data_IF_443272004095
#
_entry.id   IF_443272004095
#
_cell.length_a   1.000
_cell.length_b   1.000
_cell.length_c   1.000
_cell.angle_alpha   90.00
_cell.angle_beta   90.00
_cell.angle_gamma   90.00
#
_symmetry.space_group_name_H-M   'P 1'
#
loop_
_entity.id
_entity.type
_entity.pdbx_description
1 polymer ?
#
# COMPACT_ATOMS: atom_id res chain seq x y z
N UNK A 1 16.08 -17.77 40.64
CA UNK A 1 14.59 -18.10 40.04
C UNK A 1 15.31 -16.54 40.13
N UNK A 2 14.70 -15.71 38.96
CA UNK A 2 14.08 -13.92 38.89
C UNK A 2 12.76 -14.05 38.74
N UNK A 3 11.80 -14.14 39.57
CA UNK A 3 10.34 -14.00 39.59
C UNK A 3 10.25 -13.03 39.02
N UNK A 4 10.02 -11.98 37.50
CA UNK A 4 9.75 -11.01 36.87
C UNK A 4 7.92 -10.66 36.71
N UNK A 5 7.57 -9.48 37.66
CA UNK A 5 5.96 -9.42 37.33
C UNK A 5 5.89 -8.21 37.42
N UNK A 6 5.72 -7.86 36.08
CA UNK A 6 5.59 -6.90 35.52
C UNK A 6 4.57 -6.50 34.21
N UNK A 7 3.84 -5.20 33.93
CA UNK A 7 2.86 -5.16 32.72
C UNK A 7 3.70 -5.19 31.52
N UNK A 8 4.86 -5.28 31.19
CA UNK A 8 5.61 -5.49 30.45
C UNK A 8 5.93 -6.86 29.79
N UNK A 9 5.67 -7.47 30.57
CA UNK A 9 6.11 -9.31 30.56
C UNK A 9 4.18 -10.06 29.93
N UNK A 10 3.64 -8.95 29.91
CA UNK A 10 2.96 -10.07 28.70
C UNK A 10 3.15 -9.99 27.55
N UNK A 11 2.14 -10.92 26.40
CA UNK A 11 2.34 -11.17 25.10
C UNK A 11 1.31 -9.96 25.05
N UNK A 12 1.58 -9.70 23.33
CA UNK A 12 1.18 -8.42 23.19
C UNK A 12 0.93 -8.35 21.66
N UNK A 13 -0.12 -8.05 20.94
CA UNK A 13 -0.28 -8.09 20.00
C UNK A 13 -0.46 -6.61 18.92
N UNK A 14 0.81 -6.28 17.94
CA UNK A 14 0.78 -4.93 17.88
C UNK A 14 -0.08 -4.85 17.10
N UNK A 15 -0.96 -5.22 16.42
CA UNK A 15 -1.62 -4.85 15.56
C UNK A 15 -3.21 -3.76 15.80
N UNK A 16 -2.88 -4.12 17.52
CA UNK A 16 -4.50 -3.17 18.01
C UNK A 16 -4.24 -1.44 18.61
N UNK A 17 -2.47 -1.33 17.89
CA UNK A 17 -2.46 0.13 17.79
C UNK A 17 -1.98 0.64 16.74
N UNK A 18 -1.95 -0.03 15.40
CA UNK A 18 -2.40 0.31 13.98
C UNK A 18 -3.47 1.11 14.04
N UNK A 19 -3.68 1.85 13.41
CA UNK A 19 -4.95 2.49 12.89
C UNK A 19 -4.93 2.70 11.47
N UNK A 20 -4.24 2.55 10.85
CA UNK A 20 -3.79 2.40 8.91
C UNK A 20 -3.49 0.69 8.77
N UNK A 21 -5.02 0.42 8.32
CA UNK A 21 -5.65 -0.96 7.78
C UNK A 21 -4.28 -1.62 6.73
N UNK A 22 -3.91 -0.08 5.65
CA UNK A 22 -2.57 -0.33 4.92
C UNK A 22 -1.74 -1.09 4.74
N UNK A 23 -1.39 -0.54 6.71
CA UNK A 23 0.10 -0.97 7.20
C UNK A 23 -0.42 -2.28 8.14
N UNK A 24 -1.27 -2.62 8.96
CA UNK A 24 -1.95 -3.66 9.22
C UNK A 24 -1.37 -5.05 8.49
N UNK A 25 -2.19 -4.92 7.10
CA UNK A 25 -1.89 -5.97 6.38
C UNK A 25 -0.10 -6.43 6.18
N UNK A 26 0.63 -5.27 6.07
CA UNK A 26 2.24 -5.74 5.97
C UNK A 26 3.32 -5.90 7.08
N UNK A 27 2.13 -6.48 8.31
CA UNK A 27 3.14 -7.03 9.62
C UNK A 27 2.99 -8.45 9.26
N UNK A 28 4.19 -9.01 8.93
CA UNK A 28 4.34 -10.62 9.41
C UNK A 28 4.34 -11.34 10.24
N UNK A 29 4.70 -10.22 11.55
CA UNK A 29 4.57 -11.07 12.84
C UNK A 29 4.34 -9.93 13.86
N UNK A 30 2.75 -9.70 13.98
CA UNK A 30 1.70 -9.21 15.23
C UNK A 30 2.40 -9.29 16.30
N UNK A 31 3.09 -10.72 16.51
CA UNK A 31 2.50 -11.22 18.34
C UNK A 31 4.07 -10.86 18.55
N UNK A 32 3.86 -10.30 19.69
CA UNK A 32 5.42 -10.27 20.30
C UNK A 32 6.12 -11.51 20.87
N UNK A 33 7.36 -11.59 20.31
CA UNK A 33 8.08 -12.47 20.47
C UNK A 33 9.31 -12.56 21.64
N UNK A 34 9.90 -11.45 21.79
CA UNK A 34 11.22 -11.39 22.76
C UNK A 34 10.73 -10.33 23.97
N UNK A 35 11.36 -10.04 25.21
CA UNK A 35 11.46 -9.19 25.81
C UNK A 35 13.18 -8.46 25.95
N UNK A 36 12.77 -7.37 25.45
CA UNK A 36 14.17 -6.70 25.95
C UNK A 36 14.11 -6.26 27.69
N UNK A 37 14.85 -7.14 28.13
CA UNK A 37 15.64 -6.74 29.62
C UNK A 37 16.74 -5.62 29.82
N UNK A 38 16.31 -4.61 30.76
CA UNK A 38 17.81 -3.62 30.62
C UNK A 38 17.81 -4.31 31.98
N UNK A 39 19.68 -4.42 32.07
CA UNK A 39 20.18 -4.71 33.39
C UNK A 39 20.77 -3.67 34.32
N UNK A 40 20.42 -3.13 35.22
CA UNK A 40 20.60 -1.77 36.13
C UNK A 40 21.92 -2.26 36.79
N UNK A 41 22.31 -3.15 37.00
CA UNK A 41 23.16 -4.17 37.68
C UNK A 41 24.25 -3.84 37.31
N UNK A 42 24.28 -4.38 35.29
CA UNK A 42 25.12 -4.23 34.89
C UNK A 42 25.81 -2.80 34.66
N UNK A 43 24.65 -2.04 34.51
CA UNK A 43 25.09 -0.93 34.15
C UNK A 43 26.08 -0.14 35.13
N UNK A 44 25.54 -0.40 36.88
CA UNK A 44 26.15 -0.09 37.27
C UNK A 44 27.49 -0.20 37.53
N UNK A 45 27.58 -1.78 37.36
CA UNK A 45 29.19 -2.52 37.65
C UNK A 45 29.89 -1.78 36.59
N UNK A 46 29.81 -1.44 34.91
CA UNK A 46 30.09 -0.32 33.68
C UNK A 46 30.57 0.86 34.34
N UNK A 47 29.91 1.50 35.23
CA UNK A 47 29.80 2.77 35.77
C UNK A 47 31.13 3.08 37.00
N UNK A 48 31.12 2.04 37.84
CA UNK A 48 31.74 1.68 38.99
C UNK A 48 33.29 1.07 38.49
N UNK A 49 33.56 0.05 37.52
CA UNK A 49 34.34 -0.78 37.75
C UNK A 49 35.33 0.33 36.10
N UNK A 50 34.09 0.28 35.11
CA UNK A 50 35.06 -0.09 33.62
C UNK A 50 35.07 1.61 33.06
N UNK A 51 34.15 2.57 33.56
CA UNK A 51 33.62 4.09 33.13
C UNK A 51 35.25 4.55 33.36
N UNK A 52 35.58 5.40 33.18
CA UNK A 52 36.79 6.06 33.14
C UNK A 52 36.26 7.66 33.97
N UNK A 53 36.04 8.13 34.53
CA UNK A 53 35.64 9.08 35.17
C UNK A 53 36.41 10.79 34.91
N UNK A 54 38.01 9.79 34.85
CA UNK A 54 39.23 10.98 34.68
C UNK A 54 39.12 11.42 32.99
N UNK A 55 37.87 11.01 32.48
CA UNK A 55 38.16 11.09 30.81
C UNK A 55 37.58 12.39 30.71
N UNK A 56 38.63 13.30 30.22
CA UNK A 56 38.92 14.86 29.98
C UNK A 56 38.16 15.01 28.42
N UNK A 57 36.64 14.99 28.10
CA UNK A 57 35.90 15.26 27.49
C UNK A 57 36.11 16.78 26.84
N UNK A 58 36.97 16.43 25.28
CA UNK A 58 37.00 18.02 24.57
C UNK A 58 35.81 18.30 24.71
N UNK A 59 35.22 19.67 25.41
CA UNK A 59 34.30 20.14 24.90
C UNK A 59 34.13 20.95 23.78
N UNK A 60 33.08 21.03 22.87
CA UNK A 60 32.81 21.50 21.69
C UNK A 60 33.07 22.51 21.53
N UNK A 61 33.54 23.16 21.00
CA UNK A 61 34.32 24.66 20.70
C UNK A 61 33.24 25.70 20.91
N UNK A 62 32.89 26.60 21.77
CA UNK A 62 31.38 27.20 21.55
C UNK A 62 31.80 28.58 20.14
N UNK A 63 30.74 28.01 19.33
CA UNK A 63 30.68 29.18 18.37
C UNK A 63 30.72 30.52 18.66
N UNK A 64 31.95 31.28 18.23
CA UNK A 64 31.75 32.64 18.36
C UNK A 64 31.18 33.36 17.55
N UNK A 65 30.23 33.86 18.03
CA UNK A 65 29.34 35.11 17.62
C UNK A 65 30.42 35.84 16.40
N UNK A 66 30.76 35.80 15.14
CA UNK A 66 31.84 36.19 14.67
C UNK A 66 31.74 37.77 15.20
N UNK A 67 33.22 38.06 15.29
CA UNK A 67 33.80 39.46 14.48
C UNK A 67 34.99 38.99 14.63
N UNK A 68 36.18 38.69 13.25
CA UNK A 68 37.35 38.95 13.07
C UNK A 68 37.85 40.82 13.46
N UNK A 69 38.61 40.99 13.98
CA UNK A 69 39.64 41.80 14.05
C UNK A 69 41.18 41.69 15.01
N UNK A 70 42.30 41.43 15.14
CA UNK A 70 43.41 41.74 15.55
C UNK A 70 43.50 41.08 17.45
N UNK A 71 44.56 40.89 17.54
CA UNK A 71 45.68 41.02 18.42
C UNK A 71 45.59 41.50 19.65
N UNK A 72 45.45 40.41 20.20
CA UNK A 72 45.88 40.53 22.15
C UNK A 72 45.56 39.35 22.47
N UNK A 73 46.92 39.23 23.22
CA UNK A 73 46.60 37.69 24.46
C UNK A 73 46.46 38.10 25.80
N UNK A 74 45.10 38.05 25.80
CA UNK A 74 44.43 38.67 27.37
C UNK A 74 43.89 37.48 27.88
N UNK A 75 44.08 36.93 28.98
CA UNK A 75 43.32 35.74 29.54
C UNK A 75 42.21 35.60 29.33
N UNK A 76 41.94 34.43 28.81
CA UNK A 76 40.68 33.94 28.49
C UNK A 76 39.88 33.30 29.77
N UNK A 77 38.74 34.30 30.30
CA UNK A 77 38.32 34.30 31.60
C UNK A 77 37.40 33.25 31.51
N UNK A 78 37.87 32.01 32.17
CA UNK A 78 37.00 30.57 32.48
C UNK A 78 36.33 30.79 33.18
N UNK A 79 34.94 31.25 33.27
CA UNK A 79 34.11 32.04 34.05
C UNK A 79 32.79 31.75 33.79
N UNK A 80 32.12 30.76 32.95
CA UNK A 80 30.79 30.45 32.52
C UNK A 80 30.69 28.95 32.42
N UNK A 81 30.04 28.57 33.80
CA UNK A 81 28.90 27.00 33.70
C UNK A 81 28.68 27.01 32.28
N UNK A 82 28.66 26.43 31.56
CA UNK A 82 27.74 26.29 30.53
C UNK A 82 26.62 25.56 30.52
N UNK A 83 25.52 26.60 30.49
CA UNK A 83 23.83 26.38 30.63
C UNK A 83 23.59 25.86 29.31
N UNK A 84 22.85 25.34 29.89
CA UNK A 84 22.71 24.07 28.09
C UNK A 84 20.51 24.72 28.63
N UNK A 85 20.71 26.04 28.72
CA UNK A 85 19.42 26.30 28.72
C UNK A 85 18.47 26.04 27.39
N UNK A 86 18.83 24.76 26.51
CA UNK A 86 17.92 24.27 25.51
C UNK A 86 16.41 23.84 26.05
N UNK A 87 15.59 24.47 25.92
CA UNK A 87 14.32 23.53 26.36
C UNK A 87 14.11 22.28 25.43
N UNK A 88 13.98 21.18 25.41
CA UNK A 88 13.57 19.92 24.59
C UNK A 88 12.23 19.99 23.89
N UNK A 89 12.87 21.16 23.39
CA UNK A 89 12.45 21.13 22.18
C UNK A 89 12.48 20.46 20.89
N UNK A 90 11.71 19.37 20.04
CA UNK A 90 12.50 18.71 18.98
C UNK A 90 12.27 20.15 17.66
N UNK A 91 14.28 20.34 17.87
CA UNK A 91 14.37 22.04 16.83
C UNK A 91 13.84 21.85 15.45
N UNK A 92 13.14 20.59 14.72
CA UNK A 92 12.72 20.15 13.64
C UNK A 92 11.89 19.08 13.84
N UNK A 93 10.54 19.01 13.60
CA UNK A 93 9.93 17.58 12.99
C UNK A 93 9.62 18.02 11.60
N UNK A 94 10.30 17.36 11.17
CA UNK A 94 10.00 16.86 9.77
C UNK A 94 9.09 16.78 9.19
N UNK A 95 7.74 16.91 9.24
CA UNK A 95 6.82 15.48 8.85
C UNK A 95 6.69 15.77 7.15
N UNK A 96 7.15 14.63 6.38
CA UNK A 96 7.37 14.36 5.19
C UNK A 96 5.63 13.72 4.85
N UNK A 97 5.10 14.95 4.09
CA UNK A 97 3.83 14.54 3.64
C UNK A 97 4.02 13.56 2.67
N UNK A 98 3.66 12.32 2.88
CA UNK A 98 3.71 11.25 1.68
C UNK A 98 2.49 11.78 0.19
N UNK A 99 3.49 11.79 -0.60
CA UNK A 99 2.02 12.87 -1.89
C UNK A 99 1.36 11.69 -2.08
N UNK A 100 0.13 11.47 -3.07
CA UNK A 100 -0.85 10.83 -3.49
C UNK A 100 -0.14 9.69 -4.15
N UNK A 101 1.43 10.02 -4.52
CA UNK A 101 2.13 8.72 -5.15
C UNK A 101 2.82 7.85 -4.60
N UNK A 102 2.92 8.18 -3.20
CA UNK A 102 3.47 7.25 -2.42
C UNK A 102 4.93 7.24 -2.09
N UNK A 103 6.02 6.62 -1.55
CA UNK A 103 6.82 6.72 -1.14
C UNK A 103 8.09 6.61 -2.30
N UNK A 104 9.70 7.45 -1.93
CA UNK A 104 10.20 7.46 -3.24
C UNK A 104 10.46 5.44 -3.63
N UNK A 105 10.35 5.10 -2.71
CA UNK A 105 10.85 3.72 -2.39
C UNK A 105 10.04 2.92 -3.46
N UNK A 106 8.19 3.27 -3.13
CA UNK A 106 7.27 2.47 -4.16
C UNK A 106 7.19 3.01 -5.35
N UNK A 107 7.85 4.11 -5.71
CA UNK A 107 8.40 4.84 -7.28
C UNK A 107 9.50 3.91 -7.70
N UNK A 108 10.97 4.29 -6.89
CA UNK A 108 12.36 3.63 -7.47
C UNK A 108 11.58 1.87 -7.56
N UNK A 109 11.02 1.25 -6.93
CA UNK A 109 10.62 -0.27 -6.97
C UNK A 109 10.20 -0.16 -8.25
N UNK A 110 9.08 0.20 -8.78
CA UNK A 110 8.26 -0.17 -10.05
C UNK A 110 9.46 0.54 -11.11
N UNK A 111 10.23 1.41 -11.44
CA UNK A 111 11.11 1.45 -12.15
C UNK A 111 12.05 0.39 -12.02
N UNK A 112 12.90 -0.14 -11.05
CA UNK A 112 13.82 -1.23 -10.92
C UNK A 112 13.05 -2.10 -11.99
N UNK A 113 12.11 -2.59 -11.04
CA UNK A 113 10.99 -3.93 -11.80
C UNK A 113 10.87 -4.09 -13.43
N UNK A 114 10.38 -2.73 -13.97
CA UNK A 114 10.28 -2.07 -15.08
C UNK A 114 11.72 -2.64 -15.58
N UNK A 115 12.86 -1.93 -15.06
CA UNK A 115 14.30 -1.91 -15.71
C UNK A 115 14.56 -3.65 -16.44
N UNK A 116 14.81 -4.44 -15.58
CA UNK A 116 15.10 -6.06 -15.04
C UNK A 116 14.02 -6.72 -16.23
N UNK A 117 12.84 -6.30 -16.15
CA UNK A 117 11.55 -7.21 -17.16
C UNK A 117 12.43 -6.85 -18.53
N UNK A 118 13.04 -5.68 -18.65
CA UNK A 118 12.92 -5.09 -20.32
C UNK A 118 14.23 -5.23 -20.85
N UNK A 119 15.70 -5.65 -19.81
CA UNK A 119 16.75 -6.05 -20.08
C UNK A 119 16.58 -7.51 -20.61
N UNK A 120 15.56 -8.36 -19.91
CA UNK A 120 15.71 -9.83 -19.84
C UNK A 120 14.84 -9.82 -21.30
N UNK A 121 16.12 -10.56 -22.50
CA UNK A 121 15.15 -10.68 -23.92
C UNK A 121 14.68 -11.82 -24.00
N UNK A 122 14.72 -12.74 -22.33
CA UNK A 122 13.79 -13.98 -23.05
C UNK A 122 12.31 -13.62 -22.84
N UNK A 123 11.87 -12.57 -21.94
CA UNK A 123 10.71 -12.02 -21.88
C UNK A 123 10.14 -11.13 -23.09
N UNK A 124 11.10 -10.44 -23.07
CA UNK A 124 10.83 -9.44 -24.76
C UNK A 124 10.42 -10.25 -26.06
N UNK A 125 11.18 -11.40 -26.03
CA UNK A 125 11.00 -12.53 -27.35
C UNK A 125 9.42 -13.09 -27.11
N UNK A 126 9.19 -13.50 -26.02
CA UNK A 126 7.84 -14.26 -25.53
C UNK A 126 6.83 -13.44 -25.62
N UNK A 127 6.80 -11.93 -25.01
CA UNK A 127 6.03 -11.18 -25.30
C UNK A 127 6.05 -11.01 -26.75
N UNK A 128 6.52 -10.63 -27.83
CA UNK A 128 6.70 -10.68 -29.08
C UNK A 128 6.06 -11.26 -29.93
N UNK A 129 6.17 -12.50 -29.47
CA UNK A 129 5.40 -13.74 -29.81
C UNK A 129 4.11 -13.92 -29.27
N UNK A 130 3.29 -13.33 -28.01
CA UNK A 130 2.36 -13.33 -27.40
C UNK A 130 2.14 -14.56 -26.56
N UNK A 131 3.04 -15.35 -26.29
CA UNK A 131 3.45 -16.36 -25.28
C UNK A 131 3.04 -16.33 -24.06
N UNK A 132 2.15 -15.26 -23.80
CA UNK A 132 1.99 -14.63 -22.14
C UNK A 132 2.04 -15.90 -21.22
N UNK A 133 1.65 -17.02 -21.00
CA UNK A 133 1.37 -18.00 -19.90
C UNK A 133 3.37 -18.65 -19.70
N UNK A 134 3.78 -18.91 -20.12
CA UNK A 134 5.38 -18.88 -20.29
C UNK A 134 5.68 -17.66 -19.78
N UNK A 135 5.65 -16.32 -19.99
CA UNK A 135 6.36 -15.36 -19.69
C UNK A 135 5.78 -15.11 -18.16
N UNK A 136 4.76 -14.99 -18.08
CA UNK A 136 4.20 -15.57 -16.41
C UNK A 136 4.68 -16.22 -15.51
N UNK A 137 4.90 -17.42 -16.08
CA UNK A 137 5.37 -18.73 -15.30
C UNK A 137 7.22 -18.43 -15.46
N UNK A 138 7.76 -17.73 -16.19
CA UNK A 138 9.08 -17.67 -16.34
C UNK A 138 9.75 -16.58 -15.04
N UNK A 139 8.31 -15.25 -15.07
CA UNK A 139 8.57 -14.05 -13.88
C UNK A 139 8.23 -14.72 -12.83
N UNK A 140 7.41 -15.69 -12.73
CA UNK A 140 7.04 -15.81 -11.48
C UNK A 140 8.42 -16.48 -10.38
N UNK A 141 9.24 -17.37 -11.31
CA UNK A 141 9.85 -18.28 -11.21
C UNK A 141 11.27 -17.54 -10.51
N UNK A 142 11.67 -16.72 -11.63
CA UNK A 142 12.90 -15.79 -11.86
C UNK A 142 13.21 -14.77 -11.40
N UNK A 143 11.55 -13.74 -11.39
CA UNK A 143 11.87 -12.60 -10.59
C UNK A 143 11.33 -12.44 -9.19
N UNK A 144 10.37 -13.21 -8.86
CA UNK A 144 9.15 -13.12 -7.31
C UNK A 144 10.10 -14.05 -6.91
N UNK A 145 10.35 -15.25 -6.93
CA UNK A 145 10.83 -16.09 -6.19
C UNK A 145 13.04 -15.86 -5.61
N UNK A 146 13.34 -14.66 -5.73
CA UNK A 146 14.74 -14.03 -5.51
C UNK A 146 14.67 -13.38 -3.84
N UNK A 147 15.45 -13.68 -3.44
CA UNK A 147 15.61 -13.34 -2.02
C UNK A 147 16.04 -11.68 -1.89
N UNK A 148 16.48 -11.26 -2.81
CA UNK A 148 17.90 -9.83 -3.09
C UNK A 148 16.62 -8.95 -2.93
N UNK A 149 16.00 -8.98 -3.79
CA UNK A 149 14.72 -7.76 -4.38
C UNK A 149 13.49 -7.62 -3.97
N UNK A 150 12.48 -9.17 -3.16
CA UNK A 150 11.62 -9.20 -2.72
C UNK A 150 10.35 -8.78 -3.32
N UNK A 151 10.20 -9.00 -4.45
CA UNK A 151 9.55 -8.07 -5.34
C UNK A 151 7.98 -9.75 -5.09
N UNK A 152 6.99 -8.88 -4.96
CA UNK A 152 6.38 -9.40 -4.36
C UNK A 152 4.81 -8.79 -5.68
N UNK A 153 3.62 -9.39 -6.10
CA UNK A 153 2.93 -8.86 -6.76
C UNK A 153 1.85 -7.86 -6.07
N UNK A 154 1.88 -8.17 -4.88
CA UNK A 154 0.90 -7.45 -3.73
C UNK A 154 1.52 -6.36 -3.85
N UNK A 155 3.26 -5.80 -3.67
CA UNK A 155 3.97 -5.07 -3.73
C UNK A 155 3.84 -4.17 -4.80
N UNK A 156 3.48 -4.85 -6.21
CA UNK A 156 3.96 -3.77 -7.17
C UNK A 156 1.86 -3.42 -7.41
N UNK A 157 0.97 -4.06 -7.11
CA UNK A 157 -0.38 -3.73 -6.85
C UNK A 157 -0.44 -2.31 -6.36
N UNK A 158 -0.15 -2.38 -4.45
CA UNK A 158 0.21 -1.05 -4.10
C UNK A 158 0.81 -0.41 -4.46
N UNK A 159 1.87 -0.24 -5.22
CA UNK A 159 2.52 0.44 -6.05
C UNK A 159 2.10 1.45 -6.90
N UNK A 160 1.69 0.16 -7.14
CA UNK A 160 0.40 1.17 -8.77
C UNK A 160 -0.64 1.69 -8.52
N UNK A 161 -0.96 1.94 -7.60
CA UNK A 161 -2.38 2.73 -6.82
C UNK A 161 -3.53 2.23 -7.43
N UNK A 162 -3.75 1.15 -8.02
CA UNK A 162 -5.28 1.19 -8.81
C UNK A 162 -5.94 0.59 -7.41
N UNK A 163 -7.32 0.79 -8.03
CA UNK A 163 -8.42 0.24 -6.99
C UNK A 163 -9.00 -1.05 -7.59
N UNK A 164 -7.95 -1.72 -8.52
CA UNK A 164 -8.41 -3.60 -8.75
C UNK A 164 -7.27 -4.07 -8.58
N UNK A 165 -7.99 -5.53 -9.12
CA UNK A 165 -6.65 -6.58 -8.87
C UNK A 165 -5.87 -6.68 -9.59
N UNK A 166 -4.91 -6.56 -10.30
CA UNK A 166 -3.87 -6.13 -11.55
C UNK A 166 -3.14 -7.85 -11.59
N UNK A 167 -3.35 -8.00 -12.61
CA UNK A 167 -2.16 -9.62 -13.23
C UNK A 167 -1.43 -9.03 -13.81
N UNK A 168 -0.45 -10.10 -13.95
CA UNK A 168 0.66 -9.97 -13.87
C UNK A 168 0.77 -9.50 -15.56
N UNK A 169 0.35 -10.07 -16.53
CA UNK A 169 -0.17 -9.98 -17.50
C UNK A 169 -0.28 -8.47 -18.14
N UNK A 170 -1.47 -7.89 -17.02
CA UNK A 170 -1.44 -6.06 -17.37
C UNK A 170 -0.13 -5.52 -17.16
N UNK A 171 0.49 -5.88 -16.43
CA UNK A 171 1.83 -5.13 -15.64
C UNK A 171 2.69 -5.16 -16.81
N UNK A 172 2.93 -6.60 -17.11
CA UNK A 172 4.08 -6.94 -18.47
C UNK A 172 3.42 -5.88 -19.39
N UNK A 173 2.04 -5.88 -19.93
CA UNK A 173 2.09 -5.32 -21.35
C UNK A 173 1.75 -3.60 -20.79
N UNK A 174 1.92 -3.01 -19.70
CA UNK A 174 2.50 -1.80 -19.50
C UNK A 174 3.66 -2.09 -19.72
N UNK A 175 4.63 -2.34 -19.00
CA UNK A 175 6.17 -2.23 -19.19
C UNK A 175 6.61 -2.23 -20.73
N UNK A 176 5.74 -3.37 -21.24
CA UNK A 176 6.42 -3.72 -22.84
C UNK A 176 5.44 -2.07 -23.91
N UNK A 177 5.06 -1.08 -23.34
CA UNK A 177 4.17 0.18 -23.59
C UNK A 177 3.11 -0.50 -24.46
N UNK A 178 2.49 -1.42 -24.17
CA UNK A 178 0.99 -1.84 -25.57
C UNK A 178 0.09 -1.63 -24.60
N UNK A 179 0.20 -0.57 -23.54
CA UNK A 179 -0.89 -0.29 -22.42
C UNK A 179 0.04 0.98 -21.95
N UNK A 180 -0.71 2.30 -22.08
CA UNK A 180 -0.16 3.69 -21.79
C UNK A 180 -0.19 3.61 -20.14
N UNK A 181 -1.79 3.31 -19.34
CA UNK A 181 -2.18 3.15 -18.10
C UNK A 181 -2.69 1.90 -18.09
N UNK A 182 -2.79 1.87 -16.76
CA UNK A 182 -3.53 0.48 -15.92
C UNK A 182 -5.29 1.48 -15.61
N UNK A 183 -5.89 0.35 -16.86
CA UNK A 183 -7.48 1.06 -16.55
C UNK A 183 -7.98 1.16 -15.16
N UNK A 184 -8.79 2.35 -14.78
CA UNK A 184 -9.32 2.14 -13.80
C UNK A 184 -10.35 0.75 -13.31
N UNK A 185 -10.95 0.79 -12.29
CA UNK A 185 -12.08 -0.53 -11.92
C UNK A 185 -13.85 0.33 -12.64
N UNK A 186 -14.02 1.54 -12.42
CA UNK A 186 -14.80 2.34 -13.42
C UNK A 186 -14.29 1.51 -14.86
N UNK A 187 -13.12 2.01 -15.03
CA UNK A 187 -13.15 2.51 -17.02
C UNK A 187 -13.09 1.22 -17.28
N UNK A 188 -12.82 -0.19 -16.67
CA UNK A 188 -13.18 -1.23 -17.33
C UNK A 188 -14.50 -1.50 -17.28
N UNK A 189 -15.36 -1.20 -16.52
CA UNK A 189 -16.52 -1.85 -16.18
C UNK A 189 -17.75 -0.95 -17.11
N UNK A 190 -17.22 0.40 -17.26
CA UNK A 190 -17.61 0.88 -18.78
C UNK A 190 -17.61 0.05 -20.12
N UNK A 191 -16.24 -0.12 -20.13
CA UNK A 191 -15.65 -0.82 -21.38
C UNK A 191 -16.85 -1.92 -21.40
N UNK A 192 -17.02 -2.95 -20.59
CA UNK A 192 -17.36 -4.29 -20.56
C UNK A 192 -19.01 -3.68 -20.77
N UNK A 193 -19.84 -2.85 -20.40
CA UNK A 193 -20.84 -1.96 -20.41
C UNK A 193 -20.82 -1.81 -21.96
N UNK A 194 -20.39 -1.57 -22.77
CA UNK A 194 -20.25 -0.85 -23.57
C UNK A 194 -20.26 -1.88 -24.89
N UNK A 195 -19.64 -2.99 -24.30
CA UNK A 195 -19.63 -4.67 -24.99
C UNK A 195 -21.03 -4.87 -25.20
N UNK A 196 -21.64 -4.83 -23.46
CA UNK A 196 -22.48 -5.02 -23.53
C UNK A 196 -24.14 -4.59 -23.97
N UNK A 197 -23.87 -3.31 -24.58
CA UNK A 197 -24.98 -2.27 -25.13
C UNK A 197 -24.68 -2.90 -26.86
N UNK A 198 -23.50 -3.25 -27.19
CA UNK A 198 -23.19 -3.09 -28.58
C UNK A 198 -23.91 -4.56 -28.70
N UNK A 199 -23.83 -5.65 -28.12
CA UNK A 199 -24.44 -7.20 -28.17
C UNK A 199 -25.96 -7.11 -28.04
N UNK A 200 -26.45 -6.58 -27.05
CA UNK A 200 -27.84 -6.43 -26.85
C UNK A 200 -28.86 -5.34 -27.57
N UNK A 201 -27.54 -4.19 -27.90
CA UNK A 201 -28.29 -2.70 -28.27
C UNK A 201 -29.88 -2.58 -28.41
N UNK A 202 -30.29 -2.15 -27.30
CA UNK A 202 -31.27 -1.46 -26.07
C UNK A 202 -32.39 -0.46 -27.11
N UNK A 203 -33.43 -1.21 -27.19
CA UNK A 203 -34.33 -0.01 -27.58
C UNK A 203 -34.73 0.79 -26.81
N UNK A 204 -34.80 0.97 -25.93
CA UNK A 204 -34.77 2.20 -24.83
C UNK A 204 -33.71 2.85 -24.32
N UNK A 205 -33.14 3.90 -25.19
CA UNK A 205 -32.51 4.72 -24.59
C UNK A 205 -32.41 5.33 -23.24
N UNK A 206 -34.28 5.78 -23.03
CA UNK A 206 -34.00 6.23 -21.97
C UNK A 206 -33.53 5.47 -20.50
N UNK A 207 -33.81 3.88 -20.80
CA UNK A 207 -33.23 3.01 -19.71
C UNK A 207 -32.00 2.79 -19.13
N UNK A 208 -30.96 3.03 -20.42
CA UNK A 208 -29.38 3.26 -20.18
C UNK A 208 -28.64 3.43 -19.09
N UNK A 209 -29.43 4.68 -18.10
CA UNK A 209 -28.40 4.84 -17.37
C UNK A 209 -28.65 4.32 -16.57
N UNK A 210 -30.05 3.43 -15.98
CA UNK A 210 -31.02 2.88 -14.80
C UNK A 210 -30.08 1.41 -15.45
N UNK A 211 -30.21 0.91 -16.33
CA UNK A 211 -29.27 -0.49 -16.77
C UNK A 211 -27.80 -0.36 -16.46
N UNK A 212 -27.00 0.87 -16.22
CA UNK A 212 -25.61 1.20 -16.40
C UNK A 212 -25.97 0.85 -14.55
N UNK A 213 -26.37 1.72 -13.41
CA UNK A 213 -26.45 1.73 -12.27
C UNK A 213 -26.64 0.29 -12.14
N UNK A 214 -27.78 -0.08 -12.65
CA UNK A 214 -27.54 -1.91 -12.15
C UNK A 214 -26.50 -2.51 -12.35
N UNK A 215 -25.87 -2.67 -13.61
CA UNK A 215 -24.40 -3.52 -13.62
C UNK A 215 -23.46 -3.41 -13.18
N UNK A 216 -23.04 -1.79 -12.76
CA UNK A 216 -22.01 -1.53 -11.93
C UNK A 216 -22.67 -2.38 -10.50
N UNK A 217 -23.75 -2.13 -9.63
CA UNK A 217 -23.94 -2.46 -8.36
C UNK A 217 -23.76 -3.82 -8.35
N UNK A 218 -24.52 -4.67 -9.74
CA UNK A 218 -24.74 -6.09 -9.55
C UNK A 218 -22.84 -6.53 -9.76
N UNK A 219 -22.06 -6.08 -10.59
CA UNK A 219 -20.46 -6.64 -10.42
C UNK A 219 -19.56 -6.12 -9.31
N UNK A 220 -20.08 -4.82 -8.58
CA UNK A 220 -19.26 -4.55 -7.08
C UNK A 220 -19.78 -5.28 -6.06
N UNK A 221 -21.08 -5.00 -5.61
CA UNK A 221 -21.27 -5.89 -4.51
C UNK A 221 -21.73 -7.18 -5.15
N UNK A 222 -21.17 -7.79 -4.00
CA UNK A 222 -21.40 -9.25 -3.61
C UNK A 222 -22.48 -9.37 -2.79
N UNK A 223 -23.70 -8.52 -2.16
CA UNK A 223 -24.77 -8.32 -1.53
C UNK A 223 -25.73 -8.34 -2.44
N UNK A 224 -26.06 -7.36 -3.70
CA UNK A 224 -26.91 -6.93 -4.49
C UNK A 224 -27.07 -8.63 -5.27
N UNK A 225 -25.45 -8.90 -5.74
CA UNK A 225 -26.09 -10.15 -6.60
C UNK A 225 -26.40 -11.52 -5.85
N UNK A 226 -26.24 -11.69 -4.51
CA UNK A 226 -26.63 -12.89 -3.37
C UNK A 226 -28.32 -12.34 -3.76
N UNK A 227 -28.52 -11.45 -3.11
CA UNK A 227 -29.94 -10.92 -3.24
C UNK A 227 -31.12 -11.02 -4.55
N UNK A 228 -30.20 -10.61 -5.86
CA UNK A 228 -30.82 -11.04 -7.24
C UNK A 228 -31.06 -12.65 -7.29
N UNK A 229 -29.97 -13.39 -6.81
CA UNK A 229 -30.23 -14.69 -7.19
C UNK A 229 -30.88 -15.60 -6.18
N UNK A 230 -30.77 -15.03 -5.20
CA UNK A 230 -32.21 -15.31 -4.13
C UNK A 230 -33.46 -14.93 -4.48
N UNK A 231 -33.94 -13.85 -5.20
CA UNK A 231 -34.49 -13.20 -5.47
C UNK A 231 -35.56 -12.91 -4.00
N UNK A 232 -34.62 -12.25 -3.21
CA UNK A 232 -35.11 -11.69 -1.71
C UNK A 232 -35.26 -9.87 -2.17
N UNK A 233 -36.24 -9.67 -3.08
CA UNK A 233 -36.05 -8.56 -3.27
C UNK A 233 -36.27 -7.07 -2.27
N UNK A 234 -36.73 -7.34 -1.09
CA UNK A 234 -37.15 -7.30 -0.17
C UNK A 234 -36.11 -6.74 0.98
N UNK A 235 -34.82 -7.09 0.25
CA UNK A 235 -33.88 -6.75 0.93
C UNK A 235 -32.98 -6.00 0.15
N UNK A 236 -33.37 -5.67 -0.95
CA UNK A 236 -32.59 -4.42 -1.65
C UNK A 236 -33.15 -2.99 -0.95
N UNK A 237 -34.31 -2.98 -0.42
CA UNK A 237 -35.07 -1.56 0.46
C UNK A 237 -33.71 -1.13 1.44
N UNK A 238 -32.69 -1.99 2.38
CA UNK A 238 -32.05 -1.44 3.17
C UNK A 238 -30.69 -1.44 3.06
N UNK A 239 -30.58 -1.71 1.55
CA UNK A 239 -29.07 -1.58 0.52
C UNK A 239 -28.58 -0.30 0.44
N UNK A 240 -27.80 0.07 0.61
CA UNK A 240 -27.10 1.65 0.39
C UNK A 240 -26.27 1.47 -0.88
N UNK A 241 -26.58 0.95 -1.49
CA UNK A 241 -25.38 0.58 -3.02
C UNK A 241 -26.56 0.69 -3.70
N UNK A 242 -27.54 -0.04 -4.16
CA UNK A 242 -28.64 -0.27 -4.89
C UNK A 242 -29.77 -0.31 -4.58
N UNK A 243 -30.74 0.30 -4.95
CA UNK A 243 -32.30 0.77 -4.12
C UNK A 243 -33.52 -0.35 -4.69
N UNK A 244 -34.39 -0.25 -4.55
CA UNK A 244 -35.69 -1.47 -4.99
C UNK A 244 -36.82 -0.10 -5.99
N UNK A 245 -36.30 1.16 -6.14
CA UNK A 245 -36.52 2.30 -6.68
C UNK A 245 -35.81 1.98 -8.33
N UNK A 246 -34.39 1.97 -7.75
CA UNK A 246 -33.37 1.83 -9.20
C UNK A 246 -33.50 0.36 -9.99
N UNK A 247 -33.57 -0.86 -9.09
CA UNK A 247 -34.19 -1.71 -9.75
C UNK A 247 -35.91 -1.95 -10.68
N UNK A 248 -36.57 -1.21 -10.25
CA UNK A 248 -37.99 -0.82 -10.96
C UNK A 248 -37.72 -0.10 -11.79
N UNK A 249 -37.10 0.75 -11.87
CA UNK A 249 -36.48 1.60 -13.24
C UNK A 249 -35.60 0.80 -14.22
N UNK A 250 -35.06 -0.43 -14.01
CA UNK A 250 -34.02 -1.66 -15.22
C UNK A 250 -35.79 -1.83 -15.79
N UNK A 251 -35.68 -2.17 -17.43
CA UNK A 251 -36.71 -2.65 -18.11
C UNK A 251 -36.57 -4.47 -17.45
N UNK A 252 -37.92 -5.06 -17.24
CA UNK A 252 -37.80 -6.35 -17.31
C UNK A 252 -36.86 -7.63 -17.96
N UNK A 253 -36.69 -7.22 -19.02
CA UNK A 253 -35.71 -8.02 -20.22
C UNK A 253 -34.23 -7.91 -19.91
N UNK A 254 -33.76 -6.42 -19.13
CA UNK A 254 -32.54 -6.79 -18.37
C UNK A 254 -31.64 -6.96 -17.45
N UNK A 255 -33.13 -7.31 -16.74
CA UNK A 255 -33.07 -7.47 -14.85
C UNK A 255 -32.71 -9.12 -15.11
N UNK A 256 -32.76 -9.98 -16.20
CA UNK A 256 -32.51 -11.38 -16.68
C UNK A 256 -31.66 -11.76 -17.39
N UNK A 257 -30.98 -10.52 -18.13
CA UNK A 257 -29.85 -10.44 -19.15
C UNK A 257 -28.48 -10.20 -18.55
N UNK A 258 -28.64 -9.34 -17.68
CA UNK A 258 -27.53 -8.90 -16.76
C UNK A 258 -26.61 -9.92 -15.69
N UNK A 259 -27.63 -10.91 -15.44
CA UNK A 259 -26.79 -11.79 -14.70
C UNK A 259 -26.65 -12.98 -15.48
N UNK A 260 -26.79 -12.91 -16.22
CA UNK A 260 -26.49 -14.41 -17.12
C UNK A 260 -25.17 -13.64 -17.81
N UNK A 261 -25.18 -12.37 -18.81
CA UNK A 261 -24.06 -11.97 -19.20
C UNK A 261 -22.92 -11.63 -18.29
N UNK A 262 -23.00 -11.49 -17.01
CA UNK A 262 -22.28 -11.01 -16.01
C UNK A 262 -21.21 -12.92 -15.36
N UNK A 263 -22.47 -13.35 -15.67
CA UNK A 263 -21.82 -14.83 -15.22
C UNK A 263 -20.88 -15.19 -16.43
N UNK A 264 -21.21 -15.36 -17.92
CA UNK A 264 -20.70 -16.01 -18.98
C UNK A 264 -19.46 -15.14 -19.44
N UNK A 265 -19.67 -13.98 -19.15
CA UNK A 265 -18.40 -13.07 -19.61
C UNK A 265 -17.08 -11.89 -18.82
N UNK A 266 -18.34 -11.86 -17.67
CA UNK A 266 -17.27 -10.81 -16.45
C UNK A 266 -16.23 -11.79 -15.45
N UNK A 267 -15.21 -11.63 -14.98
CA UNK A 267 -14.64 -12.34 -14.17
C UNK A 267 -14.68 -11.50 -13.08
N UNK A 268 -15.42 -12.01 -12.24
CA UNK A 268 -15.91 -11.14 -10.84
C UNK A 268 -14.75 -10.94 -9.99
N UNK A 269 -13.86 -11.81 -9.98
CA UNK A 269 -12.69 -12.10 -9.05
C UNK A 269 -11.50 -10.72 -9.50
N UNK A 270 -11.46 -10.22 -10.27
CA UNK A 270 -10.95 -9.04 -11.19
C UNK A 270 -11.76 -7.45 -10.55
N UNK A 271 -12.82 -8.11 -9.82
CA UNK A 271 -13.40 -6.24 -9.32
C UNK A 271 -13.52 -6.65 -7.71
N UNK A 272 -13.26 -7.32 -7.12
CA UNK A 272 -13.34 -7.71 -5.55
C UNK A 272 -11.54 -7.24 -5.22
N UNK A 273 -12.07 -6.10 -4.23
CA UNK A 273 -10.87 -5.60 -3.89
C UNK A 273 -10.53 -5.96 -2.69
#
# INVERSE_FOLDING_TARGET
FIQIKGRGTRKHNFLEQLFDESIKEGVTQPQKTAFKLFDFFANCEYFEEKFNYDEVIKLPRPRSKGCEVGGGIGPVVVGGAYEHLGEDILSMIKEETIGLEGMKIDRMFFEKFEDTVRENETIAKAVESGQWDRVIDYVNREVFDKPEEYYNLDKLRKAAAVDRRLTLREILEKIFGLIPRFKSKDELLEEEFAKFIADTKPEEAAAIPAIKTYFKAYVTSGQVRHIIEMKHFTDLATNPVFSTLDFRAVPEKYRMLIPEYVKDYVSLNQFVA
#
